data_IF_268662765151
#
_entry.id   IF_268662765151
#
_cell.length_a   1.000
_cell.length_b   1.000
_cell.length_c   1.000
_cell.angle_alpha   90.00
_cell.angle_beta   90.00
_cell.angle_gamma   90.00
#
_symmetry.space_group_name_H-M   'P 1'
#
loop_
_entity.id
_entity.type
_entity.pdbx_description
1 polymer ?
#
# COMPACT_ATOMS: atom_id res chain seq x y z
N UNK A 1 -35.70 -79.26 -2.22
CA UNK A 1 -34.69 -78.97 -0.72
C UNK A 1 -33.92 -77.99 -1.23
N UNK A 2 -33.65 -77.52 -2.70
CA UNK A 2 -32.52 -77.10 -3.32
C UNK A 2 -32.20 -75.52 -4.41
N UNK A 3 -33.50 -74.91 -4.49
CA UNK A 3 -33.54 -73.62 -5.04
C UNK A 3 -33.79 -72.49 -4.55
N UNK A 4 -33.12 -72.36 -2.93
CA UNK A 4 -33.19 -71.21 -2.42
C UNK A 4 -31.55 -70.55 -2.19
N UNK A 5 -30.61 -71.95 -2.49
CA UNK A 5 -29.52 -71.49 -2.43
C UNK A 5 -28.77 -70.63 -3.42
N UNK A 6 -29.32 -70.74 -4.24
CA UNK A 6 -28.88 -69.96 -5.87
C UNK A 6 -29.67 -68.77 -5.97
N UNK A 7 -30.43 -68.38 -5.20
CA UNK A 7 -30.98 -66.43 -5.42
C UNK A 7 -30.26 -65.88 -4.46
N UNK A 8 -29.41 -66.68 -3.21
CA UNK A 8 -28.31 -65.86 -2.78
C UNK A 8 -27.10 -65.72 -2.83
N UNK A 9 -26.44 -66.30 -4.32
CA UNK A 9 -24.81 -66.36 -5.23
C UNK A 9 -25.20 -65.06 -5.75
N UNK A 10 -26.22 -65.00 -6.60
CA UNK A 10 -26.61 -63.74 -7.58
C UNK A 10 -26.83 -62.11 -6.85
N UNK A 11 -27.31 -62.48 -5.78
CA UNK A 11 -27.49 -60.92 -4.95
C UNK A 11 -26.01 -60.93 -4.53
N UNK A 12 -25.25 -61.58 -3.51
CA UNK A 12 -23.57 -61.19 -3.78
C UNK A 12 -23.02 -61.24 -4.49
N UNK A 13 -23.26 -61.50 -5.60
CA UNK A 13 -22.59 -61.08 -7.28
C UNK A 13 -22.69 -59.76 -7.18
N UNK A 14 -24.11 -59.50 -7.07
CA UNK A 14 -24.63 -58.13 -8.12
C UNK A 14 -24.13 -56.91 -7.13
N UNK A 15 -23.95 -57.28 -5.90
CA UNK A 15 -23.29 -56.47 -5.03
C UNK A 15 -21.74 -56.07 -4.81
N UNK A 16 -21.11 -56.87 -4.83
CA UNK A 16 -19.66 -56.71 -5.01
C UNK A 16 -19.10 -56.12 -6.65
N UNK A 17 -20.10 -56.52 -7.77
CA UNK A 17 -20.13 -55.92 -8.99
C UNK A 17 -20.14 -54.22 -9.29
N UNK A 18 -21.45 -54.29 -7.79
CA UNK A 18 -21.43 -52.56 -8.00
C UNK A 18 -20.29 -51.14 -6.78
N UNK A 19 -19.37 -52.36 -5.99
CA UNK A 19 -18.53 -51.56 -5.47
C UNK A 19 -16.74 -51.59 -6.37
N UNK A 20 -17.07 -51.88 -7.51
CA UNK A 20 -15.49 -52.23 -8.05
C UNK A 20 -15.64 -50.89 -9.31
N UNK A 21 -16.48 -50.06 -9.05
CA UNK A 21 -16.42 -48.92 -10.31
C UNK A 21 -16.23 -47.69 -9.19
N UNK A 22 -15.16 -47.92 -8.83
CA UNK A 22 -14.12 -46.49 -7.66
C UNK A 22 -13.59 -46.26 -8.79
N UNK A 23 -13.84 -45.84 -10.08
CA UNK A 23 -12.81 -45.02 -11.04
C UNK A 23 -12.11 -43.93 -10.33
N UNK A 24 -11.02 -44.38 -9.73
CA UNK A 24 -10.15 -42.98 -9.42
C UNK A 24 -10.35 -42.35 -10.31
N UNK A 25 -11.02 -40.77 -10.57
CA UNK A 25 -10.79 -39.49 -11.01
C UNK A 25 -9.02 -39.16 -10.80
N UNK A 26 -8.20 -39.90 -11.30
CA UNK A 26 -6.71 -39.92 -11.82
C UNK A 26 -6.99 -38.28 -12.35
N UNK A 27 -6.67 -36.92 -11.88
CA UNK A 27 -6.62 -35.99 -12.62
C UNK A 27 -5.73 -36.15 -14.12
N UNK A 28 -7.04 -36.32 -15.11
CA UNK A 28 -6.43 -36.21 -16.50
C UNK A 28 -5.65 -35.10 -17.05
N UNK A 29 -4.38 -35.13 -16.52
CA UNK A 29 -2.95 -34.20 -17.13
C UNK A 29 -3.56 -34.03 -18.29
N UNK A 30 -4.09 -33.62 -19.00
CA UNK A 30 -3.95 -32.62 -20.20
C UNK A 30 -3.04 -32.54 -20.30
N UNK A 31 -1.44 -32.97 -20.42
CA UNK A 31 -0.82 -32.42 -21.36
C UNK A 31 -1.09 -32.32 -22.83
N UNK A 32 -1.55 -31.54 -22.91
CA UNK A 32 -1.71 -31.04 -24.83
C UNK A 32 0.02 -30.69 -24.96
N UNK A 33 0.97 -31.64 -25.53
CA UNK A 33 1.38 -31.18 -26.49
C UNK A 33 1.73 -30.85 -27.63
N UNK A 34 1.31 -29.47 -28.06
CA UNK A 34 1.14 -28.97 -28.83
C UNK A 34 1.59 -27.30 -29.02
N UNK A 35 2.47 -27.14 -29.83
CA UNK A 35 3.58 -26.39 -30.41
C UNK A 35 3.55 -25.91 -31.81
N UNK A 36 4.21 -24.54 -32.05
CA UNK A 36 4.38 -24.06 -32.84
C UNK A 36 5.07 -22.50 -33.00
N UNK A 37 5.86 -22.37 -33.97
CA UNK A 37 6.25 -20.96 -34.20
C UNK A 37 5.87 -19.98 -35.44
N UNK A 38 5.05 -18.59 -34.88
CA UNK A 38 4.94 -17.78 -35.68
C UNK A 38 6.14 -16.76 -35.87
N UNK A 39 6.13 -16.04 -37.39
CA UNK A 39 7.09 -15.40 -37.80
C UNK A 39 6.56 -14.00 -37.83
N UNK A 40 6.68 -12.65 -36.88
CA UNK A 40 6.51 -11.48 -37.08
C UNK A 40 7.69 -10.60 -37.72
N UNK A 41 7.64 -10.06 -39.17
CA UNK A 41 8.98 -9.42 -39.33
C UNK A 41 10.24 -10.72 -39.23
N UNK A 42 11.44 -9.76 -38.63
CA UNK A 42 12.45 -10.72 -38.72
C UNK A 42 12.49 -11.70 -36.97
N UNK A 43 12.05 -11.71 -36.23
CA UNK A 43 11.47 -12.20 -35.29
C UNK A 43 10.62 -13.68 -35.64
N UNK A 44 10.82 -14.41 -34.71
CA UNK A 44 10.22 -15.98 -34.47
C UNK A 44 9.84 -15.57 -33.08
N UNK A 45 8.45 -16.28 -32.78
CA UNK A 45 7.67 -16.93 -31.37
C UNK A 45 7.72 -18.05 -32.00
N UNK A 46 8.07 -18.96 -31.05
CA UNK A 46 7.73 -20.23 -30.37
C UNK A 46 6.90 -20.32 -29.31
N UNK A 47 5.78 -21.46 -29.85
CA UNK A 47 4.91 -21.18 -28.41
C UNK A 47 5.07 -23.01 -28.23
N UNK A 48 4.76 -23.52 -27.57
CA UNK A 48 4.68 -24.62 -27.06
C UNK A 48 3.02 -24.57 -25.70
N UNK A 49 2.67 -25.51 -25.58
CA UNK A 49 0.87 -25.95 -25.13
C UNK A 49 1.38 -27.06 -24.00
N UNK A 50 1.79 -27.33 -22.50
CA UNK A 50 1.76 -28.01 -21.46
C UNK A 50 3.13 -28.09 -20.91
N UNK A 51 4.28 -27.10 -21.12
CA UNK A 51 5.17 -27.14 -20.74
C UNK A 51 5.28 -26.62 -18.85
N UNK A 52 5.26 -27.05 -17.82
CA UNK A 52 5.36 -27.20 -16.33
C UNK A 52 7.31 -26.32 -16.14
N UNK A 53 7.70 -25.76 -16.77
CA UNK A 53 8.49 -25.17 -16.69
C UNK A 53 8.80 -23.91 -17.39
N UNK A 54 8.46 -22.43 -16.29
CA UNK A 54 8.45 -21.61 -16.39
C UNK A 54 9.79 -20.58 -16.96
N UNK A 55 10.28 -19.58 -17.80
CA UNK A 55 11.56 -19.37 -18.65
C UNK A 55 10.99 -17.82 -18.45
N UNK A 56 11.81 -16.92 -17.83
CA UNK A 56 11.54 -15.18 -17.82
C UNK A 56 12.87 -14.57 -18.95
N UNK A 57 13.15 -14.24 -19.66
CA UNK A 57 14.16 -13.58 -20.42
C UNK A 57 13.85 -12.25 -20.84
N UNK A 58 15.02 -11.21 -20.57
CA UNK A 58 15.19 -9.97 -20.71
C UNK A 58 15.15 -9.30 -22.34
N UNK A 59 14.18 -9.29 -23.42
CA UNK A 59 15.21 -8.51 -24.43
C UNK A 59 14.66 -6.97 -24.50
N UNK A 60 15.37 -6.21 -25.18
CA UNK A 60 15.24 -4.61 -25.39
C UNK A 60 13.95 -4.04 -25.41
N UNK A 61 13.22 -3.59 -24.37
CA UNK A 61 11.89 -3.01 -24.39
C UNK A 61 10.91 -3.82 -23.95
N UNK A 62 11.13 -5.30 -23.06
CA UNK A 62 10.17 -5.70 -22.30
C UNK A 62 11.09 -7.06 -21.59
N UNK A 63 10.18 -7.89 -20.82
CA UNK A 63 10.20 -9.42 -20.48
C UNK A 63 9.21 -9.91 -21.21
N UNK A 64 9.87 -11.13 -21.46
CA UNK A 64 9.07 -12.34 -22.41
C UNK A 64 9.17 -13.29 -21.39
N UNK A 65 7.98 -13.87 -20.99
CA UNK A 65 7.86 -15.19 -20.03
C UNK A 65 6.94 -16.22 -20.83
N UNK A 66 7.64 -17.32 -20.45
CA UNK A 66 7.15 -18.81 -21.58
C UNK A 66 6.35 -19.31 -20.29
N UNK A 67 4.44 -19.60 -20.49
CA UNK A 67 3.93 -20.21 -19.57
C UNK A 67 2.27 -19.71 -19.80
N UNK A 68 1.76 -20.80 -18.77
CA UNK A 68 0.05 -20.03 -18.23
C UNK A 68 0.82 -19.34 -17.50
N UNK A 69 0.33 -17.87 -17.56
CA UNK A 69 -0.25 -16.89 -16.26
C UNK A 69 -0.76 -17.72 -15.35
N UNK A 70 -0.02 -18.15 -14.19
CA UNK A 70 -0.85 -18.93 -13.28
C UNK A 70 -1.86 -17.08 -12.85
N UNK A 71 -3.26 -17.61 -12.40
CA UNK A 71 -3.91 -16.77 -11.81
C UNK A 71 -2.85 -16.01 -10.42
N UNK A 72 -2.62 -14.96 -11.20
CA UNK A 72 -2.04 -13.93 -9.96
C UNK A 72 -2.29 -14.16 -8.85
N UNK A 73 -1.80 -15.12 -7.48
CA UNK A 73 -2.11 -15.62 -6.59
C UNK A 73 -3.12 -14.45 -5.81
N UNK A 74 -4.15 -15.02 -5.02
CA UNK A 74 -5.19 -14.08 -5.10
C UNK A 74 -4.68 -12.66 -4.44
N UNK A 75 -5.04 -11.85 -5.26
CA UNK A 75 -4.30 -10.33 -4.58
C UNK A 75 -5.37 -10.12 -3.70
N UNK A 76 -4.92 -9.35 -2.62
CA UNK A 76 -6.13 -8.48 -1.76
C UNK A 76 -6.37 -7.16 -2.51
N UNK A 77 -7.76 -6.61 -2.45
CA UNK A 77 -7.28 -5.38 -3.28
C UNK A 77 -8.31 -4.61 -2.24
N UNK A 78 -7.82 -3.34 -1.77
CA UNK A 78 -8.20 -2.46 -0.80
C UNK A 78 -8.19 -0.79 -1.60
N UNK A 79 -9.49 -0.83 -1.08
CA UNK A 79 -10.02 0.65 -1.43
C UNK A 79 -9.65 1.50 -0.13
N UNK A 80 -8.78 2.04 -0.24
CA UNK A 80 -8.28 2.86 0.89
C UNK A 80 -8.77 4.68 0.92
N UNK A 81 -9.27 4.96 1.86
CA UNK A 81 -9.04 6.78 1.79
C UNK A 81 -8.28 7.09 3.17
N UNK A 82 -7.52 8.27 2.88
CA UNK A 82 -6.78 9.09 3.90
C UNK A 82 -6.34 10.29 3.71
N UNK A 83 -6.23 11.36 4.38
CA UNK A 83 -6.07 12.52 4.25
C UNK A 83 -5.01 12.87 5.22
N UNK A 84 -3.43 13.89 4.74
CA UNK A 84 -2.43 14.51 5.49
C UNK A 84 -2.90 15.54 5.68
N UNK A 85 -3.25 15.70 6.75
CA UNK A 85 -3.29 17.39 7.68
C UNK A 85 -2.45 18.39 6.81
N UNK A 86 -0.96 18.22 6.73
CA UNK A 86 -0.01 19.44 6.06
C UNK A 86 -1.06 19.99 5.01
N UNK A 87 -1.10 19.08 3.70
CA UNK A 87 -1.67 19.59 2.48
C UNK A 87 -3.37 20.00 2.79
N UNK A 88 -4.12 19.43 3.80
CA UNK A 88 -5.20 19.36 3.74
C UNK A 88 -6.11 20.79 3.90
N UNK A 89 -7.01 21.27 3.22
CA UNK A 89 -8.03 22.44 2.74
C UNK A 89 -9.19 21.87 3.20
N UNK A 90 -9.80 22.66 4.23
CA UNK A 90 -10.76 22.37 4.82
C UNK A 90 -11.73 23.08 4.23
N UNK A 91 -11.28 23.98 3.13
CA UNK A 91 -12.49 24.40 2.55
C UNK A 91 -12.83 24.00 1.13
N UNK A 92 -11.90 23.49 0.72
CA UNK A 92 -12.22 22.36 -0.69
C UNK A 92 -12.06 21.59 -0.44
N UNK A 93 -12.18 20.72 0.82
CA UNK A 93 -12.58 19.17 1.23
C UNK A 93 -11.39 18.80 0.62
N UNK A 94 -10.17 18.69 -0.20
CA UNK A 94 -9.65 18.16 -0.74
C UNK A 94 -7.84 18.57 -0.41
N UNK A 95 -6.82 17.71 -0.17
CA UNK A 95 -5.42 18.17 -0.57
C UNK A 95 -4.58 19.32 -1.50
N UNK A 96 -4.21 19.88 -0.99
CA UNK A 96 -3.15 20.70 -2.10
C UNK A 96 -2.18 20.14 -2.91
N UNK A 97 -1.80 20.23 -4.21
CA UNK A 97 -1.21 19.51 -4.79
C UNK A 97 -0.08 20.02 -4.83
N UNK A 98 1.15 20.93 -3.87
CA UNK A 98 2.01 21.48 -3.88
C UNK A 98 3.17 20.90 -4.99
N UNK A 99 3.17 20.01 -4.54
CA UNK A 99 4.95 19.17 -4.40
C UNK A 99 4.70 18.56 -6.42
N UNK A 100 3.62 18.02 -6.73
CA UNK A 100 3.18 17.91 -8.36
C UNK A 100 3.40 19.12 -8.36
N UNK A 101 2.46 19.99 -8.62
CA UNK A 101 2.92 21.49 -9.46
C UNK A 101 4.16 21.62 -9.44
N UNK A 102 4.96 21.68 -8.17
CA UNK A 102 6.70 22.16 -9.00
C UNK A 102 7.11 21.15 -9.42
N UNK A 103 6.56 20.10 -9.96
CA UNK A 103 7.49 18.86 -9.96
C UNK A 103 8.20 17.79 -9.56
N UNK A 104 8.20 17.90 -7.76
CA UNK A 104 9.17 17.48 -7.08
C UNK A 104 8.73 16.42 -6.57
N UNK A 105 7.51 15.41 -6.90
CA UNK A 105 7.64 13.94 -6.72
C UNK A 105 8.23 12.70 -7.41
N UNK A 106 8.82 12.14 -6.99
CA UNK A 106 9.73 11.20 -7.14
C UNK A 106 8.73 10.26 -7.90
N UNK A 107 9.86 9.39 -8.86
CA UNK A 107 9.16 8.10 -9.44
C UNK A 107 9.07 6.75 -9.07
N UNK A 108 10.14 7.22 -7.96
CA UNK A 108 10.26 5.54 -7.23
C UNK A 108 9.72 6.16 -5.75
N UNK A 109 9.08 5.01 -4.90
CA UNK A 109 8.88 5.59 -3.44
C UNK A 109 10.00 5.79 -2.70
N UNK A 110 10.01 6.52 -2.19
CA UNK A 110 10.95 7.49 -0.98
C UNK A 110 11.33 6.63 0.22
N UNK A 111 10.53 5.64 0.79
CA UNK A 111 10.58 4.81 2.22
C UNK A 111 11.91 3.84 2.04
N UNK A 112 12.47 3.27 0.76
CA UNK A 112 13.58 2.63 0.36
C UNK A 112 14.79 3.29 0.81
N UNK A 113 15.17 4.98 0.34
CA UNK A 113 16.21 5.64 0.91
C UNK A 113 15.91 5.99 2.38
N UNK A 114 14.51 6.32 3.14
CA UNK A 114 14.70 6.88 4.03
C UNK A 114 15.26 5.49 4.84
N UNK A 115 15.37 4.09 4.58
CA UNK A 115 15.82 3.39 5.36
C UNK A 115 14.86 2.11 5.75
N UNK A 116 13.55 2.32 5.29
CA UNK A 116 12.23 1.34 6.20
C UNK A 116 12.58 0.06 5.72
N UNK A 117 12.48 -0.75 6.09
CA UNK A 117 13.03 -1.98 6.30
C UNK A 117 11.52 -2.68 5.75
N UNK A 118 11.20 -2.77 4.47
CA UNK A 118 10.22 -3.46 3.81
C UNK A 118 9.73 -5.14 3.79
N UNK A 119 8.97 -5.61 4.36
CA UNK A 119 8.43 -7.04 4.39
C UNK A 119 7.95 -7.46 3.10
N UNK A 120 8.42 -7.64 2.30
CA UNK A 120 7.77 -8.68 0.87
C UNK A 120 7.80 -7.22 -0.74
N UNK A 121 7.32 -6.27 -0.16
CA UNK A 121 7.08 -5.19 -1.09
C UNK A 121 8.49 -4.12 -1.38
N UNK A 122 8.79 -2.75 -1.18
CA UNK A 122 9.29 -1.83 -1.57
C UNK A 122 10.17 -1.86 -3.10
N UNK A 123 10.49 -0.65 -3.67
CA UNK A 123 10.92 -0.40 -4.73
C UNK A 123 10.10 -0.08 -5.67
N UNK A 124 8.83 -0.06 -5.04
CA UNK A 124 7.57 0.58 -5.92
C UNK A 124 7.89 1.91 -6.74
N UNK A 125 7.59 1.87 -8.26
CA UNK A 125 7.80 3.21 -9.37
C UNK A 125 6.20 3.21 -9.84
N UNK A 126 6.47 4.49 -10.22
CA UNK A 126 5.57 5.07 -11.04
C UNK A 126 6.09 5.29 -12.58
N UNK A 127 5.05 6.19 -13.29
CA UNK A 127 5.86 7.40 -14.40
C UNK A 127 5.24 8.47 -14.47
N UNK A 128 5.71 9.37 -15.10
CA UNK A 128 5.89 10.61 -15.38
C UNK A 128 4.17 10.97 -15.28
N UNK A 129 3.31 10.52 -16.48
CA UNK A 129 2.09 10.93 -16.64
C UNK A 129 1.28 10.60 -15.48
N UNK A 130 1.52 9.73 -14.69
CA UNK A 130 0.70 9.53 -13.62
C UNK A 130 0.91 10.67 -12.42
N UNK A 131 2.69 10.79 -12.06
CA UNK A 131 2.52 11.47 -10.80
C UNK A 131 2.00 13.51 -11.25
N UNK A 132 2.20 13.51 -12.88
CA UNK A 132 1.70 14.81 -12.83
C UNK A 132 0.38 14.66 -13.32
N UNK A 133 -0.54 14.13 -12.92
CA UNK A 133 -1.83 14.31 -13.46
C UNK A 133 -2.88 15.26 -12.46
N UNK A 134 -3.25 15.92 -13.01
CA UNK A 134 -4.25 17.08 -11.99
C UNK A 134 -5.43 16.97 -11.61
N UNK A 135 -5.83 17.69 -10.58
CA UNK A 135 -7.36 17.68 -10.71
C UNK A 135 -8.01 17.13 -9.13
N UNK A 136 -9.10 16.62 -9.10
CA UNK A 136 -9.11 15.59 -7.88
C UNK A 136 -8.44 14.65 -7.55
N UNK A 137 -7.72 13.87 -8.57
CA UNK A 137 -6.88 12.77 -8.51
C UNK A 137 -5.47 12.95 -8.41
N UNK A 138 -5.45 14.17 -8.43
CA UNK A 138 -3.53 15.04 -8.33
C UNK A 138 -2.93 13.72 -7.55
N UNK A 139 -1.81 13.30 -7.72
CA UNK A 139 -1.20 12.53 -6.77
C UNK A 139 -0.88 13.82 -5.81
N UNK A 140 -0.86 13.73 -4.53
CA UNK A 140 -0.35 14.49 -3.21
C UNK A 140 1.40 13.89 -3.16
N UNK A 141 1.30 12.67 -2.83
CA UNK A 141 2.16 11.91 -2.36
C UNK A 141 2.53 10.49 -1.93
N UNK A 142 3.44 9.89 -1.64
CA UNK A 142 3.81 8.47 -1.47
C UNK A 142 3.24 7.52 -0.37
N UNK A 143 2.78 7.40 -0.08
CA UNK A 143 2.53 6.36 1.58
C UNK A 143 2.54 5.54 1.63
N UNK A 144 3.14 4.72 2.59
CA UNK A 144 3.82 3.56 2.77
C UNK A 144 2.54 2.64 3.45
N UNK A 145 1.83 1.63 3.21
CA UNK A 145 0.94 0.40 3.61
C UNK A 145 1.47 -0.94 4.48
N UNK A 146 1.11 -1.05 5.53
CA UNK A 146 1.48 -2.39 6.37
C UNK A 146 0.36 -2.87 6.68
N UNK A 147 0.22 -4.15 5.94
CA UNK A 147 -0.43 -5.37 6.27
C UNK A 147 -0.13 -5.90 7.91
N UNK A 148 -0.32 -6.12 9.12
CA UNK A 148 -0.20 -6.72 10.41
C UNK A 148 -1.15 -7.66 10.32
N UNK A 149 -0.30 -8.65 10.88
CA UNK A 149 -0.76 -10.04 11.54
C UNK A 149 -2.13 -10.24 12.48
N UNK A 150 -3.42 -10.29 12.05
CA UNK A 150 -4.96 -10.56 12.78
C UNK A 150 -4.10 -11.07 14.71
N UNK A 151 -3.62 -11.74 14.68
CA UNK A 151 -3.39 -12.44 16.12
C UNK A 151 -2.22 -11.73 16.90
N UNK A 152 -1.41 -10.85 16.09
CA UNK A 152 -0.17 -9.73 16.79
C UNK A 152 0.24 -8.80 15.95
N UNK A 153 -0.25 -7.70 16.08
CA UNK A 153 -0.67 -6.41 15.75
C UNK A 153 0.54 -5.56 15.52
N UNK A 154 1.60 -6.21 16.27
CA UNK A 154 2.95 -5.57 16.02
C UNK A 154 4.09 -6.03 14.60
N UNK A 155 3.40 -7.27 14.20
CA UNK A 155 3.93 -8.12 13.10
C UNK A 155 3.77 -7.58 11.76
N UNK A 156 4.31 -6.89 11.16
CA UNK A 156 4.38 -6.66 9.62
C UNK A 156 4.00 -7.90 9.11
N UNK A 157 3.15 -8.33 8.23
CA UNK A 157 3.16 -9.41 7.34
C UNK A 157 3.26 -9.28 6.23
N UNK A 158 3.20 -7.81 5.53
CA UNK A 158 3.72 -7.50 4.36
C UNK A 158 3.51 -5.57 4.58
N UNK A 159 4.36 -5.04 3.44
CA UNK A 159 4.39 -3.92 3.64
C UNK A 159 4.49 -3.28 2.46
N UNK A 160 3.71 -2.59 1.32
CA UNK A 160 4.64 -1.89 -0.23
C UNK A 160 4.09 -0.01 0.12
N UNK A 161 4.72 0.41 -0.76
CA UNK A 161 4.38 2.06 -1.04
C UNK A 161 2.88 2.18 -2.13
N UNK A 162 1.88 2.94 -2.01
CA UNK A 162 1.20 3.43 -2.61
C UNK A 162 0.94 5.23 -3.23
N UNK A 163 0.15 5.57 -4.38
CA UNK A 163 0.12 6.52 -4.43
C UNK A 163 -1.18 7.42 -3.39
N UNK A 164 -1.13 8.65 -2.98
CA UNK A 164 -2.36 9.15 -2.18
C UNK A 164 -2.69 10.20 -3.45
N UNK A 165 -3.91 10.41 -3.39
CA UNK A 165 -4.05 11.73 -4.30
C UNK A 165 -5.16 12.59 -3.75
N UNK A 166 -5.57 13.57 -4.32
CA UNK A 166 -6.39 15.10 -3.86
C UNK A 166 -7.35 14.93 -2.88
N UNK A 167 -8.04 14.14 -3.05
CA UNK A 167 -9.54 13.90 -2.66
C UNK A 167 -9.44 12.36 -1.64
N UNK A 168 -8.31 12.00 -1.79
CA UNK A 168 -7.72 11.56 -0.24
C UNK A 168 -7.79 9.58 -0.78
N UNK A 169 -8.18 9.35 -1.92
CA UNK A 169 -8.19 8.06 -2.54
C UNK A 169 -6.40 7.59 -2.07
N UNK A 170 -6.17 5.89 -1.81
CA UNK A 170 -4.82 5.81 -2.18
C UNK A 170 -4.77 4.76 -2.93
N UNK A 171 -4.38 4.60 -4.19
CA UNK A 171 -4.44 3.58 -5.43
C UNK A 171 -2.44 3.28 -5.97
N UNK A 172 -2.95 2.29 -6.62
CA UNK A 172 -2.22 1.71 -7.45
C UNK A 172 -1.20 2.66 -7.55
N UNK A 173 0.02 1.83 -8.48
CA UNK A 173 1.32 2.66 -9.18
C UNK A 173 0.47 3.10 -10.93
N UNK A 174 -0.67 2.27 -11.28
CA UNK A 174 -1.54 3.03 -12.75
C UNK A 174 -2.26 4.62 -12.15
N UNK A 175 -2.41 4.95 -10.44
CA UNK A 175 -2.90 6.15 -10.63
C UNK A 175 -4.89 6.17 -10.40
N UNK A 176 -5.09 4.88 -10.01
CA UNK A 176 -6.38 4.50 -10.60
C UNK A 176 -6.69 3.14 -9.57
N UNK A 177 -5.96 2.11 -9.83
CA UNK A 177 -6.61 1.41 -9.08
C UNK A 177 -6.54 1.06 -7.96
N UNK A 178 -7.56 -0.15 -7.32
CA UNK A 178 -7.27 -0.20 -5.82
C UNK A 178 -5.93 -0.75 -5.99
N UNK A 179 -5.15 -0.51 -4.26
CA UNK A 179 -3.98 -1.31 -3.85
C UNK A 179 -4.42 -2.58 -3.60
N UNK A 180 -3.48 -3.08 -4.26
CA UNK A 180 -3.11 -4.89 -4.74
C UNK A 180 -2.14 -5.10 -3.71
N UNK A 181 -2.69 -6.41 -2.64
CA UNK A 181 -1.50 -6.88 -2.07
C UNK A 181 -1.36 -8.52 -2.80
N UNK A 182 0.06 -9.27 -2.86
CA UNK A 182 0.41 -10.49 -3.40
C UNK A 182 0.11 -11.27 -2.03
N UNK A 183 -0.96 -10.74 -0.95
CA UNK A 183 -0.91 -11.97 0.33
C UNK A 183 -2.54 -12.61 0.16
N UNK A 184 -2.53 -13.67 0.44
CA UNK A 184 -3.53 -14.77 1.09
C UNK A 184 -4.76 -14.07 1.67
N UNK A 185 -5.71 -14.01 1.62
CA UNK A 185 -7.50 -13.24 1.75
C UNK A 185 -7.18 -13.86 3.08
N UNK A 186 -7.32 -13.28 4.26
CA UNK A 186 -7.60 -13.46 5.90
C UNK A 186 -8.16 -12.26 6.33
N UNK A 187 -7.80 -12.16 7.82
CA UNK A 187 -7.79 -10.76 8.39
C UNK A 187 -6.61 -10.01 8.60
N UNK A 188 -6.43 -9.04 8.83
CA UNK A 188 -5.54 -8.29 8.74
C UNK A 188 -5.67 -6.69 9.25
N UNK A 189 -4.66 -6.06 10.12
CA UNK A 189 -4.13 -4.76 10.53
C UNK A 189 -3.79 -4.26 9.42
N UNK A 190 -4.45 -3.03 8.91
CA UNK A 190 -4.18 -2.09 8.26
C UNK A 190 -3.15 -0.67 8.53
N UNK A 191 -2.42 -0.67 8.79
CA UNK A 191 -1.50 0.64 9.00
C UNK A 191 -0.79 1.38 7.84
N UNK A 192 -0.72 2.73 8.05
CA UNK A 192 -0.57 3.91 6.90
C UNK A 192 0.46 4.88 7.77
N UNK A 193 1.51 4.55 7.31
CA UNK A 193 2.45 5.71 7.51
C UNK A 193 2.82 6.12 6.55
N UNK A 194 3.26 7.68 6.74
CA UNK A 194 3.86 8.56 5.95
C UNK A 194 5.34 9.43 6.16
N UNK A 195 6.18 9.80 5.01
CA UNK A 195 7.38 10.22 5.55
C UNK A 195 7.33 11.41 6.34
N UNK A 196 5.83 12.23 7.05
CA UNK A 196 6.07 13.61 8.15
C UNK A 196 5.30 13.18 8.32
N UNK A 197 4.49 12.45 8.68
CA UNK A 197 3.06 12.32 9.59
C UNK A 197 3.09 11.34 10.21
N UNK A 198 2.68 11.32 11.54
CA UNK A 198 2.35 10.32 12.46
C UNK A 198 1.59 8.86 11.69
N UNK A 199 1.59 7.84 11.72
CA UNK A 199 0.68 6.78 11.16
C UNK A 199 -0.54 6.38 11.92
N UNK A 200 -1.29 5.63 11.01
CA UNK A 200 -2.25 5.28 11.80
C UNK A 200 -2.71 4.14 11.52
N UNK A 201 -2.82 3.03 12.47
CA UNK A 201 -3.63 1.46 12.15
C UNK A 201 -5.11 1.28 12.64
N UNK A 202 -5.98 0.37 11.74
CA UNK A 202 -7.38 -0.17 12.49
C UNK A 202 -7.26 -0.29 13.81
N UNK A 203 -8.29 -0.30 14.30
CA UNK A 203 -8.43 -0.83 15.94
C UNK A 203 -8.37 -1.95 15.92
N UNK A 204 -9.87 -3.03 15.01
CA UNK A 204 -9.40 -4.03 14.63
C UNK A 204 -8.85 -4.48 13.28
N UNK A 205 -8.71 -6.11 13.50
CA UNK A 205 -8.37 -6.44 11.98
C UNK A 205 -9.49 -6.61 10.95
N UNK A 206 -9.44 -6.58 9.77
CA UNK A 206 -10.50 -6.34 8.94
C UNK A 206 -10.04 -7.68 7.77
N UNK A 207 -11.22 -8.18 7.42
CA UNK A 207 -11.10 -9.20 6.51
C UNK A 207 -10.93 -8.54 5.52
N UNK A 208 -9.99 -9.09 4.64
CA UNK A 208 -9.17 -8.64 3.10
C UNK A 208 -9.83 -10.03 2.39
N UNK A 209 -9.75 -9.68 0.92
CA UNK A 209 -9.99 -10.77 0.33
C UNK A 209 -10.01 -10.60 -1.55
N UNK A 210 -10.00 -11.04 -2.49
CA UNK A 210 -10.20 -10.47 -4.02
C UNK A 210 -10.96 -9.44 -4.03
N UNK A 211 -11.91 -9.30 -3.28
CA UNK A 211 -13.30 -8.34 -3.66
C UNK A 211 -12.71 -7.06 -2.95
N UNK A 212 -12.84 -6.05 -3.93
CA UNK A 212 -12.36 -4.78 -2.77
C UNK A 212 -12.92 -4.86 -1.95
N UNK A 213 -12.25 -4.17 -0.06
CA UNK A 213 -12.60 -3.87 0.66
C UNK A 213 -12.04 -2.00 0.99
N UNK A 214 -13.14 -1.72 1.42
CA UNK A 214 -13.31 -0.26 1.77
C UNK A 214 -12.76 -0.18 3.25
N UNK A 215 -12.17 0.65 2.97
CA UNK A 215 -11.48 1.37 4.31
C UNK A 215 -11.44 2.85 4.14
N UNK A 216 -12.08 3.54 5.06
CA UNK A 216 -12.20 5.07 4.88
C UNK A 216 -11.93 5.34 6.07
N UNK A 217 -10.84 5.99 6.60
CA UNK A 217 -10.25 6.70 7.75
C UNK A 217 -10.57 8.32 7.63
N UNK A 218 -10.90 8.82 6.68
CA UNK A 218 -11.25 10.53 6.45
C UNK A 218 -12.83 10.83 7.77
N UNK A 219 -13.75 9.83 7.82
CA UNK A 219 -14.87 10.07 8.56
C UNK A 219 -15.30 10.15 9.62
N UNK A 220 -14.30 9.23 10.33
CA UNK A 220 -14.35 8.87 11.52
C UNK A 220 -15.23 6.75 11.59
N UNK A 221 -15.27 6.70 10.70
CA UNK A 221 -16.61 5.30 10.42
C UNK A 221 -15.34 4.44 10.83
N UNK A 222 -14.05 4.15 10.11
CA UNK A 222 -13.24 3.10 10.94
C UNK A 222 -12.55 3.70 12.00
N UNK A 223 -12.89 2.72 13.15
CA UNK A 223 -12.29 2.55 14.37
C UNK A 223 -10.96 2.77 14.91
N UNK A 224 -9.62 3.39 14.77
CA UNK A 224 -8.47 3.38 14.98
C UNK A 224 -7.55 3.10 16.41
N UNK A 225 -6.69 2.54 16.21
CA UNK A 225 -5.70 2.14 17.82
C UNK A 225 -5.68 3.71 18.10
N UNK A 226 -5.28 2.71 19.30
CA UNK A 226 -4.89 3.64 20.31
C UNK A 226 -5.85 4.73 20.74
N UNK A 227 -5.69 5.95 21.11
CA UNK A 227 -7.02 7.05 21.41
C UNK A 227 -7.01 8.42 20.82
N UNK A 228 -5.69 8.96 20.12
CA UNK A 228 -5.29 9.94 19.39
C UNK A 228 -4.92 10.00 18.10
N UNK A 229 -5.24 8.63 17.12
CA UNK A 229 -4.53 8.34 16.23
C UNK A 229 -4.48 9.50 15.09
N UNK A 230 -5.89 10.07 15.11
CA UNK A 230 -5.57 11.19 14.04
C UNK A 230 -6.28 12.47 14.40
N UNK A 231 -5.87 13.58 13.89
CA UNK A 231 -6.49 14.74 13.89
C UNK A 231 -7.94 15.44 13.17
N UNK A 232 -9.07 15.48 14.16
CA UNK A 232 -10.39 16.07 13.52
C UNK A 232 -9.71 17.95 13.02
N UNK A 233 -10.19 17.74 11.78
CA UNK A 233 -10.05 19.02 11.19
C UNK A 233 -11.76 19.47 10.56
N UNK A 234 -12.32 20.65 11.33
CA UNK A 234 -13.66 20.21 10.95
C UNK A 234 -14.62 19.28 11.68
N UNK A 235 -14.85 18.44 10.77
CA UNK A 235 -15.49 17.13 10.75
C UNK A 235 -14.47 16.09 9.47
N UNK A 236 -13.49 16.34 9.24
CA UNK A 236 -12.56 15.26 8.69
C UNK A 236 -11.44 14.86 9.39
N UNK A 237 -11.28 13.67 9.44
CA UNK A 237 -10.19 13.17 10.26
C UNK A 237 -8.99 13.02 9.22
N UNK A 238 -7.59 13.50 9.54
CA UNK A 238 -6.25 13.44 9.07
C UNK A 238 -5.13 13.02 9.66
N UNK A 239 -4.20 12.53 9.04
CA UNK A 239 -3.11 11.94 10.18
C UNK A 239 -2.26 12.88 10.73
N UNK A 240 -1.56 13.17 11.85
CA UNK A 240 -1.10 14.40 12.19
C UNK A 240 0.15 15.08 11.46
N UNK A 241 -0.02 15.98 11.47
CA UNK A 241 1.53 16.28 10.50
C UNK A 241 2.95 16.83 11.47
N UNK A 242 4.02 16.53 10.97
CA UNK A 242 5.18 17.15 11.32
C UNK A 242 6.40 16.22 12.35
N UNK A 243 5.84 15.32 12.19
CA UNK A 243 7.06 13.68 11.99
C UNK A 243 8.16 13.67 11.25
N UNK A 244 8.55 14.41 11.34
CA UNK A 244 9.73 15.18 10.02
C UNK A 244 11.32 13.89 9.95
N UNK A 245 11.34 13.01 10.83
CA UNK A 245 12.42 12.36 11.28
C UNK A 245 12.11 10.69 11.07
N UNK A 246 10.42 10.83 11.19
CA UNK A 246 9.87 9.11 10.52
C UNK A 246 10.16 8.25 12.42
N UNK A 247 10.16 8.96 12.80
CA UNK A 247 10.38 7.87 14.42
C UNK A 247 9.29 7.95 15.31
N UNK A 248 7.89 8.22 14.82
CA UNK A 248 7.33 7.96 15.55
C UNK A 248 6.42 8.93 16.42
N UNK A 249 7.35 9.55 16.81
CA UNK A 249 7.46 10.64 18.17
C UNK A 249 7.27 12.03 17.57
N UNK A 250 6.36 12.83 17.78
CA UNK A 250 6.52 14.07 17.25
C UNK A 250 6.61 15.06 18.40
N UNK A 251 7.97 15.80 18.27
CA UNK A 251 8.41 17.17 19.83
C UNK A 251 9.08 17.99 18.80
N UNK A 252 8.69 19.00 19.59
CA UNK A 252 8.97 20.55 18.98
C UNK A 252 10.04 21.16 20.32
N UNK A 253 10.55 20.39 21.03
CA UNK A 253 12.02 20.43 21.95
C UNK A 253 12.71 19.32 22.18
N UNK A 254 13.90 19.60 23.00
CA UNK A 254 14.48 18.37 23.10
C UNK A 254 15.60 17.27 22.26
N UNK A 255 16.03 16.63 22.55
CA UNK A 255 16.86 15.55 21.71
C UNK A 255 15.74 14.87 20.68
N UNK A 256 16.37 14.76 19.35
CA UNK A 256 15.48 14.52 18.10
C UNK A 256 14.19 15.01 17.94
N UNK A 257 14.14 16.16 17.91
CA UNK A 257 12.56 17.10 17.95
C UNK A 257 12.68 17.13 16.21
N UNK A 258 11.36 17.42 16.09
CA UNK A 258 11.41 17.99 14.50
C UNK A 258 11.63 19.15 13.83
N UNK A 259 11.45 20.03 14.59
CA UNK A 259 12.15 21.33 14.40
C UNK A 259 13.24 21.50 13.79
N UNK A 260 14.70 20.85 14.72
CA UNK A 260 15.87 21.09 13.90
C UNK A 260 16.03 20.82 12.72
N UNK A 261 15.75 19.43 11.93
CA UNK A 261 15.76 18.97 10.60
C UNK A 261 15.31 20.09 9.24
N UNK A 262 13.99 20.99 10.19
CA UNK A 262 13.57 22.05 9.30
C UNK A 262 14.54 23.17 9.21
N UNK A 263 14.96 23.19 10.20
CA UNK A 263 16.26 24.52 10.64
C UNK A 263 17.74 23.97 9.43
N UNK A 264 17.64 22.76 9.50
CA UNK A 264 18.93 21.85 9.23
C UNK A 264 19.09 22.44 7.71
N UNK A 265 17.99 21.96 7.19
CA UNK A 265 17.86 21.63 5.48
C UNK A 265 17.56 23.48 4.65
N UNK A 266 17.42 23.87 5.31
CA UNK A 266 17.57 25.40 4.91
C UNK A 266 18.94 26.19 5.07
N UNK A 267 19.90 25.47 5.75
CA UNK A 267 21.36 25.77 5.75
C UNK A 267 21.66 26.18 7.18
N UNK A 268 20.57 25.67 7.91
CA UNK A 268 21.14 25.48 9.83
C UNK A 268 21.57 27.03 10.40
N UNK A 269 21.45 28.02 9.62
CA UNK A 269 21.94 29.85 9.90
C UNK A 269 21.10 30.61 10.22
N UNK A 270 20.43 30.74 8.90
CA UNK A 270 19.73 31.57 8.70
C UNK A 270 18.18 31.35 8.17
N UNK A 271 17.41 31.62 9.53
CA UNK A 271 16.43 31.11 9.59
C UNK A 271 15.36 31.51 8.29
N UNK A 272 15.45 32.53 7.85
CA UNK A 272 14.74 32.94 6.40
C UNK A 272 14.75 32.07 5.36
N UNK A 273 16.20 31.76 5.05
CA UNK A 273 16.54 30.83 3.91
C UNK A 273 14.82 29.77 4.02
N UNK A 274 14.87 29.64 2.57
CA UNK A 274 14.05 28.79 1.87
C UNK A 274 14.28 27.46 1.00
N UNK A 275 14.43 26.30 0.83
CA UNK A 275 14.76 25.33 0.36
C UNK A 275 13.49 24.83 -0.64
N UNK A 276 13.34 24.80 -1.97
CA UNK A 276 12.69 24.39 -3.42
C UNK A 276 12.69 23.00 -3.53
N UNK A 277 12.20 21.54 -2.49
CA UNK A 277 12.19 20.41 -2.77
C UNK A 277 11.71 19.09 -2.35
N UNK A 278 11.94 18.35 -3.01
CA UNK A 278 10.94 17.20 -2.07
C UNK A 278 11.87 16.76 -0.65
N UNK A 279 10.89 16.93 0.31
CA UNK A 279 12.14 16.73 1.53
C UNK A 279 10.67 16.88 2.98
N UNK A 280 11.39 15.80 3.43
CA UNK A 280 10.63 15.27 4.86
C UNK A 280 9.84 16.82 5.52
N UNK A 281 10.81 17.74 5.46
CA UNK A 281 10.92 18.83 6.47
C UNK A 281 9.74 19.69 5.93
N UNK A 282 9.26 19.46 4.62
CA UNK A 282 8.33 20.14 3.67
C UNK A 282 6.89 19.64 4.63
N UNK A 283 6.64 20.11 5.89
CA UNK A 283 5.28 19.62 6.83
C UNK A 283 3.92 20.06 5.59
N UNK A 284 3.71 21.34 5.25
CA UNK A 284 2.72 21.97 4.43
C UNK A 284 2.55 21.19 2.84
N UNK A 285 3.61 20.33 2.73
CA UNK A 285 3.70 20.21 1.26
C UNK A 285 3.44 20.28 -0.10
N UNK A 286 3.92 22.05 0.48
CA UNK A 286 3.75 23.26 -1.09
C UNK A 286 4.99 23.06 -1.40
N UNK A 287 6.09 22.11 -1.64
CA UNK A 287 7.48 21.96 -2.45
C UNK A 287 8.59 22.99 -1.61
N UNK A 288 8.41 23.67 -0.51
CA UNK A 288 8.69 24.87 -0.15
C UNK A 288 9.44 24.44 1.65
N UNK A 289 10.62 24.51 1.83
CA UNK A 289 10.56 24.25 3.09
C UNK A 289 11.55 25.35 3.82
N UNK A 290 10.54 26.15 4.75
CA UNK A 290 10.69 26.87 5.46
C UNK A 290 10.74 27.22 6.86
N UNK A 291 11.38 27.89 7.45
CA UNK A 291 11.48 27.77 9.12
C UNK A 291 10.94 29.20 9.73
N UNK A 292 10.92 30.04 9.31
CA UNK A 292 10.02 31.40 10.08
C UNK A 292 9.18 32.07 8.58
N UNK A 293 8.21 33.14 9.05
CA UNK A 293 7.34 33.62 7.88
C UNK A 293 6.16 32.69 8.00
N UNK A 294 5.21 33.53 7.36
CA UNK A 294 4.57 33.17 7.08
C UNK A 294 4.05 31.06 6.51
N UNK A 295 3.20 30.63 6.95
CA UNK A 295 3.33 29.12 6.24
C UNK A 295 4.61 28.19 6.72
N UNK A 296 5.32 28.80 7.31
CA UNK A 296 5.85 27.83 7.81
C UNK A 296 6.34 26.19 8.49
N UNK A 297 7.05 25.58 8.15
CA UNK A 297 6.75 23.99 8.62
C UNK A 297 7.13 23.50 10.00
N UNK A 298 7.67 24.50 10.71
CA UNK A 298 7.84 24.10 11.98
C UNK A 298 6.14 24.55 13.16
N UNK A 299 5.41 25.73 12.88
CA UNK A 299 4.35 26.00 13.48
C UNK A 299 3.35 24.60 13.67
N UNK A 300 2.82 24.01 12.52
CA UNK A 300 2.50 23.00 12.62
C UNK A 300 2.86 21.83 13.72
N UNK A 301 3.91 21.79 13.87
CA UNK A 301 4.12 20.24 14.97
C UNK A 301 4.42 21.11 15.99
N UNK A 302 4.76 22.32 16.50
CA UNK A 302 4.48 23.51 17.89
C UNK A 302 2.87 23.35 17.91
N UNK A 303 1.88 23.45 17.00
CA UNK A 303 0.42 23.07 16.97
C UNK A 303 -0.15 21.71 17.81
N UNK A 304 0.45 20.78 16.76
CA UNK A 304 -0.13 18.88 16.89
C UNK A 304 0.22 18.91 18.06
N UNK A 305 1.47 19.24 18.85
CA UNK A 305 1.68 19.33 20.48
C UNK A 305 1.23 19.55 21.15
N UNK A 306 0.05 20.51 20.97
CA UNK A 306 -0.92 21.26 22.12
C UNK A 306 -0.33 23.07 21.99
N UNK A 307 0.48 23.15 21.19
CA UNK A 307 0.45 24.80 20.80
C UNK A 307 1.25 25.37 22.06
N UNK A 308 0.62 25.65 23.09
CA UNK A 308 1.35 26.47 24.07
C UNK A 308 2.65 25.84 24.78
N UNK A 309 2.72 24.51 24.90
CA UNK A 309 3.32 23.90 25.66
C UNK A 309 4.23 23.16 24.98
N UNK A 310 5.71 23.76 24.98
CA UNK A 310 6.15 23.79 23.53
C UNK A 310 7.61 21.93 24.15
N UNK A 311 6.93 20.88 24.95
CA UNK A 311 7.67 20.10 26.07
C UNK A 311 6.85 18.84 25.52
N UNK A 312 5.51 19.25 25.30
CA UNK A 312 4.73 17.86 25.07
C UNK A 312 5.16 17.25 23.99
N UNK A 313 4.64 16.16 24.25
CA UNK A 313 5.07 14.69 23.09
C UNK A 313 3.60 14.12 22.63
N UNK A 314 3.77 13.98 21.22
CA UNK A 314 2.88 13.07 20.83
C UNK A 314 3.07 12.02 20.28
N UNK A 315 3.31 10.61 20.39
CA UNK A 315 3.47 8.82 19.92
C UNK A 315 2.44 8.94 18.91
N UNK A 316 2.93 8.34 17.59
CA UNK A 316 1.49 7.46 16.66
C UNK A 316 1.13 6.46 17.82
N UNK A 317 0.21 6.01 16.33
CA UNK A 317 -0.86 4.91 17.49
C UNK A 317 -0.75 4.06 16.70
N UNK A 318 0.42 2.73 16.58
CA UNK A 318 0.89 2.16 16.02
C UNK A 318 1.86 1.24 16.93
N UNK A 319 1.56 -0.11 16.97
CA UNK A 319 2.51 -0.94 18.14
C UNK A 319 4.03 -0.61 17.46
#
# INVERSE_FOLDING_TARGET
MNTRTQRNAARGAIVIAALALCSALQAQVLISNDGGTNTVGSNIISWSIGEPIIGTGAVPGGIVTQGFHQAEPVRLKLNIRAFLQGPYNSVSGAMNDGLRANGLLPLTEPYTALGYPFVGGGGESTTQPIIDFPGSNAIIDWVLLELRDKNDNSSVSYSRSALLQADGDIVDMDGFSAVRFPMPADDYYLAIRHRNHLAVMTLNSLTFSSAPAIVDLTDGSTATYGTNAQQVVAVTHVLWAGDVNFDGTLKYTGQDNDRDPILSAIGGVVPTNTITSYHSGDVNMDGTVKYTGQDNDRDPILQNIGGVVPTNVRVEQVP
#
